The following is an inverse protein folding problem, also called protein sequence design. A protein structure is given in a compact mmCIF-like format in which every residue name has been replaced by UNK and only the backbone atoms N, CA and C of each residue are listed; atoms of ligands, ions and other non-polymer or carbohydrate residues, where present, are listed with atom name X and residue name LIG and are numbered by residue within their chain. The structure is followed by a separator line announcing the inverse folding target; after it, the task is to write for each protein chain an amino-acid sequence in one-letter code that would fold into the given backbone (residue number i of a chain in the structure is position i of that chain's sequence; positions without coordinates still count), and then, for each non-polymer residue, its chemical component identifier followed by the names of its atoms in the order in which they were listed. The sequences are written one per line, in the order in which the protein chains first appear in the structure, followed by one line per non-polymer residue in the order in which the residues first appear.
data_IF_636651704681
#
_entry.id   IF_636651704681
#
_cell.length_a   1.000
_cell.length_b   1.000
_cell.length_c   1.000
_cell.angle_alpha   90.00
_cell.angle_beta   90.00
_cell.angle_gamma   90.00
#
_symmetry.space_group_name_H-M   'P 1'
#
loop_
_entity.id
_entity.type
_entity.pdbx_description
1 polymer ?
#
# COMPACT_ATOMS: atom_id res chain seq x y z
N UNK A 1 26.99 -8.44 -24.03
CA UNK A 1 26.45 -7.65 -22.69
C UNK A 1 27.49 -5.79 -22.35
N UNK A 2 28.68 -6.33 -22.46
CA UNK A 2 29.51 -5.68 -22.32
C UNK A 2 30.07 -4.58 -23.02
N UNK A 3 29.02 -4.65 -24.70
CA UNK A 3 29.94 -3.89 -25.44
C UNK A 3 28.92 -2.33 -25.23
N UNK A 4 27.41 -2.15 -25.31
CA UNK A 4 26.37 -1.33 -24.86
C UNK A 4 27.38 -0.29 -23.59
N UNK A 5 27.12 -0.94 -22.83
CA UNK A 5 27.35 -0.10 -21.80
C UNK A 5 28.99 0.75 -21.49
N UNK A 6 29.84 -0.01 -22.79
CA UNK A 6 31.45 0.89 -22.94
C UNK A 6 31.07 2.18 -24.01
N UNK A 7 29.92 2.29 -24.75
CA UNK A 7 29.58 3.12 -25.67
C UNK A 7 28.68 4.09 -24.92
N UNK A 8 27.98 3.64 -24.16
CA UNK A 8 27.38 4.90 -23.18
C UNK A 8 27.82 6.00 -22.55
N UNK A 9 28.93 4.80 -21.81
CA UNK A 9 30.12 5.64 -20.94
C UNK A 9 31.10 6.59 -21.57
N UNK A 10 31.87 6.28 -22.87
CA UNK A 10 31.61 7.02 -23.84
C UNK A 10 31.45 8.13 -24.35
N UNK A 11 30.24 7.93 -24.31
CA UNK A 11 29.36 9.52 -24.63
C UNK A 11 29.25 10.57 -23.56
N UNK A 12 29.22 9.40 -22.49
CA UNK A 12 28.66 10.69 -21.16
C UNK A 12 30.55 11.08 -20.84
N UNK A 13 31.27 10.58 -20.92
CA UNK A 13 33.05 11.64 -20.58
C UNK A 13 32.75 12.51 -21.77
N UNK A 14 32.37 12.41 -23.11
CA UNK A 14 32.48 13.59 -24.28
C UNK A 14 32.17 14.34 -24.41
N UNK A 15 31.34 14.99 -22.82
CA UNK A 15 30.88 16.54 -22.85
C UNK A 15 31.57 17.20 -21.31
N UNK A 16 32.65 16.38 -20.64
CA UNK A 16 33.32 17.16 -19.63
C UNK A 16 34.63 17.09 -19.82
N UNK A 17 34.95 18.65 -20.09
CA UNK A 17 36.48 18.83 -19.99
C UNK A 17 37.65 18.96 -18.67
N UNK A 18 37.80 17.45 -19.12
CA UNK A 18 38.80 17.13 -17.51
C UNK A 18 39.19 15.76 -18.18
N UNK A 19 40.10 15.35 -17.12
CA UNK A 19 40.25 13.76 -17.20
C UNK A 19 39.56 12.72 -16.08
N UNK A 20 38.47 12.47 -16.61
CA UNK A 20 37.67 11.85 -15.50
C UNK A 20 37.90 10.40 -15.87
N UNK A 21 38.12 9.53 -14.81
CA UNK A 21 38.57 8.24 -14.68
C UNK A 21 37.25 7.33 -14.16
N UNK A 22 37.53 6.10 -14.88
CA UNK A 22 36.17 5.21 -14.96
C UNK A 22 36.04 5.05 -13.30
N UNK A 23 36.68 4.96 -12.53
CA UNK A 23 35.86 5.03 -11.09
C UNK A 23 35.54 6.41 -10.84
N UNK A 24 35.90 7.26 -11.12
CA UNK A 24 35.04 8.58 -10.65
C UNK A 24 33.80 8.36 -11.14
N UNK A 25 33.81 8.03 -12.45
CA UNK A 25 32.11 7.82 -13.52
C UNK A 25 31.09 7.24 -12.66
N UNK A 26 32.17 6.05 -12.09
CA UNK A 26 31.22 4.59 -11.05
C UNK A 26 30.85 5.51 -9.84
N UNK A 27 31.75 6.27 -8.78
CA UNK A 27 31.26 7.08 -7.77
C UNK A 27 30.32 7.96 -8.07
N UNK A 28 30.19 8.77 -8.88
CA UNK A 28 29.02 9.82 -9.39
C UNK A 28 27.71 8.55 -9.68
N UNK A 29 27.73 7.81 -10.71
CA UNK A 29 26.57 7.47 -10.96
C UNK A 29 26.22 6.35 -9.61
N UNK A 30 26.79 6.09 -8.74
CA UNK A 30 26.33 5.63 -7.26
C UNK A 30 26.17 6.25 -6.52
N UNK A 31 26.25 7.50 -6.40
CA UNK A 31 26.37 8.57 -5.62
C UNK A 31 24.30 8.73 -5.81
N UNK A 32 24.26 9.42 -7.59
CA UNK A 32 23.19 9.56 -7.90
C UNK A 32 22.06 8.64 -7.50
N UNK A 33 22.07 6.94 -7.57
CA UNK A 33 21.96 6.13 -7.19
C UNK A 33 20.79 6.08 -5.67
N UNK A 34 22.00 5.80 -4.97
CA UNK A 34 21.63 6.18 -3.71
C UNK A 34 20.52 7.24 -3.43
N UNK A 35 21.16 8.68 -3.57
CA UNK A 35 20.39 9.82 -3.89
C UNK A 35 18.76 9.29 -4.21
N UNK A 36 18.63 8.76 -4.98
CA UNK A 36 16.93 8.36 -5.43
C UNK A 36 17.14 7.56 -4.68
N UNK A 37 17.17 5.99 -4.28
CA UNK A 37 16.75 5.58 -2.90
C UNK A 37 16.23 6.01 -1.87
N UNK A 38 17.32 7.05 -1.49
CA UNK A 38 16.99 7.76 -0.13
C UNK A 38 15.66 8.75 -0.04
N UNK A 39 15.56 9.26 -1.50
CA UNK A 39 14.41 9.91 -1.91
C UNK A 39 12.50 9.27 -2.02
N UNK A 40 12.97 7.94 -2.14
CA UNK A 40 11.60 7.11 -2.14
C UNK A 40 11.53 6.34 -0.83
N UNK A 41 12.62 6.02 -0.09
CA UNK A 41 12.84 5.15 1.11
C UNK A 41 13.68 5.46 1.87
N UNK A 42 13.36 5.43 3.22
CA UNK A 42 14.48 5.88 4.21
C UNK A 42 13.77 4.80 5.44
N UNK A 43 15.08 4.61 6.34
CA UNK A 43 14.92 3.44 7.61
C UNK A 43 14.36 4.58 8.54
N UNK A 44 13.57 4.24 9.58
CA UNK A 44 14.12 5.51 11.06
C UNK A 44 13.00 4.63 12.21
N UNK A 45 13.48 4.44 13.52
CA UNK A 45 13.47 4.00 14.51
C UNK A 45 12.71 2.54 14.36
N UNK A 46 13.45 1.59 13.12
CA UNK A 46 13.21 0.27 12.52
C UNK A 46 12.31 0.19 11.61
N UNK A 47 11.60 1.42 11.52
CA UNK A 47 10.35 1.28 10.29
C UNK A 47 11.54 1.61 9.19
N UNK A 48 10.50 0.69 7.87
CA UNK A 48 10.79 1.08 6.43
C UNK A 48 9.89 2.20 5.79
N UNK A 49 10.53 3.59 5.85
CA UNK A 49 9.31 4.28 5.59
C UNK A 49 9.28 4.29 3.69
N UNK A 50 8.46 4.34 2.76
CA UNK A 50 8.26 4.19 1.66
C UNK A 50 7.36 5.77 1.02
N UNK A 51 8.16 6.34 0.27
CA UNK A 51 7.64 7.29 -0.36
C UNK A 51 6.79 7.24 -1.24
N UNK A 52 5.03 7.45 -1.41
CA UNK A 52 4.07 6.90 -1.83
C UNK A 52 4.11 8.28 -3.23
N UNK A 53 2.63 9.01 -2.80
CA UNK A 53 2.03 9.60 -3.84
C UNK A 53 2.06 11.02 -3.34
N UNK A 54 1.81 12.27 -3.87
CA UNK A 54 1.78 14.12 -3.46
C UNK A 54 0.24 14.29 -2.62
N UNK A 55 0.44 14.82 -1.84
CA UNK A 55 -1.12 14.82 -1.11
C UNK A 55 -2.14 15.57 -2.21
N UNK A 56 -1.87 16.37 -2.99
CA UNK A 56 -2.88 16.90 -4.20
C UNK A 56 -3.51 15.80 -5.04
N UNK A 57 -2.60 14.61 -4.77
CA UNK A 57 -3.20 13.59 -5.80
C UNK A 57 -4.62 12.65 -5.15
N UNK A 58 -4.51 13.48 -3.53
CA UNK A 58 -5.80 12.57 -3.10
C UNK A 58 -6.55 13.24 -2.66
N UNK A 59 -6.50 14.71 -3.37
CA UNK A 59 -8.18 15.01 -4.09
C UNK A 59 -8.87 14.86 -4.81
N UNK A 60 -8.43 13.95 -5.77
CA UNK A 60 -9.33 13.31 -6.90
C UNK A 60 -9.33 12.21 -6.79
N UNK A 61 -8.60 10.99 -5.77
CA UNK A 61 -8.31 9.81 -5.54
C UNK A 61 -8.46 9.86 -4.02
N UNK A 62 -9.50 9.90 -3.15
CA UNK A 62 -8.86 10.14 -1.63
C UNK A 62 -8.55 8.21 -1.43
N UNK A 63 -8.65 7.06 -1.96
CA UNK A 63 -8.47 6.24 -1.63
C UNK A 63 -7.17 5.36 -2.73
N UNK A 64 -6.51 5.15 -2.30
CA UNK A 64 -5.01 4.43 -3.33
C UNK A 64 -4.59 3.38 -2.70
N UNK A 65 -4.01 3.08 -3.49
CA UNK A 65 -3.32 1.55 -3.24
C UNK A 65 -2.01 1.59 -4.07
N UNK A 66 -0.98 1.68 -2.51
CA UNK A 66 0.34 1.48 -2.77
C UNK A 66 0.77 -0.26 -2.29
N UNK A 67 1.83 -1.08 -3.43
CA UNK A 67 2.63 -1.58 -2.94
C UNK A 67 3.83 -1.66 -2.53
N UNK A 68 3.97 -2.11 -1.25
CA UNK A 68 4.94 -1.83 -0.02
C UNK A 68 5.40 -3.54 0.53
N UNK A 69 7.02 -3.69 0.31
CA UNK A 69 6.90 -4.63 0.96
C UNK A 69 6.33 -5.89 0.67
N UNK A 70 5.56 -6.17 -0.76
CA UNK A 70 4.95 -7.23 -1.11
C UNK A 70 3.29 -7.15 -0.29
N UNK A 71 3.15 -6.43 0.29
CA UNK A 71 1.93 -6.10 0.35
C UNK A 71 1.27 -5.03 -0.09
N UNK A 72 -0.34 -4.83 -0.31
CA UNK A 72 -0.31 -4.05 -1.15
C UNK A 72 -1.56 -3.60 0.59
N UNK A 73 -1.34 -2.22 -0.02
CA UNK A 73 -2.04 -1.20 1.26
C UNK A 73 -2.63 0.08 0.71
N UNK A 74 -3.76 0.02 1.35
CA UNK A 74 -4.55 1.04 1.10
C UNK A 74 -4.74 2.27 1.67
N UNK A 75 -3.81 3.50 1.46
CA UNK A 75 -3.77 4.95 1.87
C UNK A 75 -5.73 5.21 1.81
N UNK A 76 -5.85 6.14 2.56
CA UNK A 76 -7.24 6.74 2.81
C UNK A 76 -6.94 8.22 2.93
N UNK A 77 -7.37 9.26 2.60
CA UNK A 77 -7.41 10.67 2.90
C UNK A 77 -8.94 10.61 3.90
N UNK A 78 -8.64 11.16 4.87
CA UNK A 78 -9.48 11.53 5.80
C UNK A 78 -9.67 13.41 6.17
N UNK A 79 -10.08 13.91 5.96
CA UNK A 79 -9.81 15.30 5.98
C UNK A 79 -8.35 15.41 5.76
N UNK A 80 -7.87 16.10 6.70
CA UNK A 80 -6.33 16.61 6.27
C UNK A 80 -5.17 15.66 6.98
N UNK A 81 -5.87 14.39 7.13
CA UNK A 81 -5.18 13.35 7.72
C UNK A 81 -5.23 11.96 6.38
N UNK A 82 -3.90 11.03 6.49
CA UNK A 82 -3.69 9.76 5.43
C UNK A 82 -3.40 8.60 6.84
N UNK A 83 -4.12 7.59 6.84
CA UNK A 83 -4.46 6.25 7.13
C UNK A 83 -4.54 5.44 6.23
N UNK A 84 -3.40 4.41 6.55
CA UNK A 84 -2.62 3.18 6.05
C UNK A 84 -3.32 1.88 6.52
N UNK A 85 -4.02 1.20 5.92
CA UNK A 85 -4.23 -0.19 6.20
C UNK A 85 -4.12 -1.43 4.86
N UNK A 86 -4.11 -2.87 5.63
CA UNK A 86 -4.35 -3.77 4.64
C UNK A 86 -5.26 -3.46 3.74
N UNK A 87 -4.58 -3.72 1.82
CA UNK A 87 -5.99 -3.47 1.10
C UNK A 87 -7.38 -4.59 0.60
N UNK A 88 -6.34 -5.77 1.20
CA UNK A 88 -7.52 -6.72 1.40
C UNK A 88 -8.50 -6.86 2.38
N UNK A 89 -9.94 -6.95 2.25
CA UNK A 89 -10.32 -7.62 3.35
C UNK A 89 -10.53 -9.30 3.78
N UNK A 90 -10.19 -9.42 5.13
CA UNK A 90 -9.78 -10.33 5.67
C UNK A 90 -10.66 -11.86 5.32
N UNK A 91 -12.42 -11.34 4.98
CA UNK A 91 -13.22 -12.11 5.02
C UNK A 91 -13.40 -13.10 3.52
N UNK A 92 -13.34 -12.09 2.47
CA UNK A 92 -12.68 -13.10 1.44
C UNK A 92 -11.65 -12.23 0.25
N UNK A 93 -10.72 -12.03 1.17
CA UNK A 93 -9.65 -11.09 0.53
C UNK A 93 -9.68 -10.65 -1.01
N UNK A 94 -11.02 -9.87 -0.89
CA UNK A 94 -11.65 -8.59 -1.75
C UNK A 94 -10.80 -7.57 -1.32
N UNK A 95 -10.47 -6.44 -2.61
CA UNK A 95 -10.23 -5.24 -2.33
C UNK A 95 -11.08 -4.11 -1.01
N UNK A 96 -10.77 -3.35 -0.61
CA UNK A 96 -11.66 -2.47 -0.04
C UNK A 96 -11.38 -0.91 -0.41
N UNK A 97 -10.75 -0.94 -1.49
CA UNK A 97 -10.83 0.24 -2.08
C UNK A 97 -12.26 0.52 -2.68
N UNK A 98 -12.61 1.95 -2.51
CA UNK A 98 -14.00 2.18 -3.08
C UNK A 98 -14.98 1.86 -1.87
N UNK A 99 -14.24 1.57 -0.85
CA UNK A 99 -15.64 1.45 0.51
C UNK A 99 -15.56 2.42 1.31
N UNK A 100 -16.86 2.40 1.77
CA UNK A 100 -17.82 3.71 1.90
C UNK A 100 -16.37 4.39 3.46
N UNK A 101 -16.34 5.30 3.72
CA UNK A 101 -15.88 5.54 4.84
C UNK A 101 -16.43 6.86 5.56
N UNK A 102 -16.61 6.55 6.90
CA UNK A 102 -17.78 6.80 8.07
C UNK A 102 -16.70 8.26 9.25
N UNK A 103 -16.92 9.30 8.77
CA UNK A 103 -15.86 9.89 9.52
C UNK A 103 -15.99 9.92 11.06
N UNK A 104 -17.47 10.26 11.39
CA UNK A 104 -17.94 10.07 12.66
C UNK A 104 -17.37 9.32 13.83
N UNK A 105 -17.65 8.30 12.82
CA UNK A 105 -17.12 6.64 13.38
C UNK A 105 -15.22 6.05 13.37
N UNK A 106 -14.91 6.74 12.31
CA UNK A 106 -13.30 6.53 12.37
C UNK A 106 -13.38 5.34 11.71
N UNK A 107 -14.01 4.88 10.77
CA UNK A 107 -14.49 3.30 10.12
C UNK A 107 -14.42 3.34 8.60
N UNK A 108 -14.05 2.22 7.87
CA UNK A 108 -13.81 2.05 6.47
C UNK A 108 -14.70 1.16 6.14
N UNK A 109 -16.02 1.03 5.47
CA UNK A 109 -17.49 -0.32 5.11
C UNK A 109 -16.56 -1.04 4.01
N UNK A 110 -16.33 -1.92 4.47
CA UNK A 110 -15.87 -3.24 2.65
C UNK A 110 -17.33 -3.14 1.54
N UNK A 111 -17.06 -2.43 0.64
CA UNK A 111 -18.39 -2.30 -0.30
C UNK A 111 -18.59 -3.87 -0.35
N UNK A 112 -17.98 -5.15 -0.25
CA UNK A 112 -18.60 -6.51 -0.90
C UNK A 112 -19.48 -7.03 0.15
N UNK A 113 -19.20 -7.22 1.75
CA UNK A 113 -20.24 -7.77 2.48
C UNK A 113 -19.98 -6.93 3.54
N UNK A 114 -20.44 -5.59 4.24
CA UNK A 114 -20.33 -4.52 4.58
C UNK A 114 -19.26 -4.74 6.23
N UNK A 115 -18.60 -5.66 6.16
CA UNK A 115 -17.71 -5.53 7.10
C UNK A 115 -17.12 -4.42 7.77
N UNK A 116 -17.17 -3.56 8.40
CA UNK A 116 -16.88 -2.68 8.80
C UNK A 116 -15.44 -3.02 9.61
N UNK A 117 -14.32 -1.55 9.42
CA UNK A 117 -13.13 -1.39 10.12
C UNK A 117 -12.56 -0.24 10.90
N UNK A 118 -12.06 -0.24 11.78
CA UNK A 118 -11.64 0.94 12.39
C UNK A 118 -10.07 1.61 10.92
N UNK A 119 -10.32 2.92 10.54
CA UNK A 119 -8.89 3.04 9.41
C UNK A 119 -8.08 3.49 10.37
N UNK A 120 -8.36 3.85 11.07
CA UNK A 120 -6.79 3.72 12.11
C UNK A 120 -5.90 3.13 12.66
N UNK A 121 -6.75 2.15 13.00
CA UNK A 121 -6.05 0.92 13.93
C UNK A 121 -6.00 -0.16 13.37
N UNK A 122 -6.80 -0.38 12.33
CA UNK A 122 -7.47 -2.30 11.43
C UNK A 122 -8.10 -2.87 12.38
N UNK A 123 -8.41 -2.33 13.49
CA UNK A 123 -9.60 -2.87 14.06
C UNK A 123 -11.10 -3.14 13.65
N UNK A 124 -11.61 -4.53 13.74
CA UNK A 124 -12.77 -4.94 13.43
C UNK A 124 -14.06 -4.27 14.20
N UNK A 125 -15.00 -3.35 13.23
CA UNK A 125 -15.66 -2.79 14.22
C UNK A 125 -17.31 -3.73 13.85
N UNK A 126 -17.51 -4.27 13.08
CA UNK A 126 -18.57 -4.73 12.54
C UNK A 126 -18.68 -5.81 11.70
N UNK A 127 -18.70 -7.18 11.89
CA UNK A 127 -18.53 -8.23 11.06
C UNK A 127 -19.79 -8.81 10.50
N UNK A 128 -19.17 -9.47 9.02
CA UNK A 128 -20.75 -9.90 8.52
C UNK A 128 -21.31 -11.03 9.63
N UNK A 129 -22.94 -10.36 9.27
CA UNK A 129 -24.26 -11.00 10.03
C UNK A 129 -24.74 -11.63 9.29
N UNK A 130 -24.93 -12.94 8.68
CA UNK A 130 -25.50 -14.19 8.08
C UNK A 130 -26.32 -14.44 8.72
N UNK A 131 -27.67 -14.04 8.82
CA UNK A 131 -28.65 -14.98 9.41
C UNK A 131 -28.97 -16.55 9.20
N UNK A 132 -28.76 -16.94 10.46
CA UNK A 132 -28.86 -19.05 10.06
C UNK A 132 -29.65 -19.60 9.04
N UNK A 133 -31.08 -19.08 8.76
CA UNK A 133 -31.71 -19.58 7.51
C UNK A 133 -31.12 -19.28 6.32
N UNK A 134 -30.73 -17.89 6.01
CA UNK A 134 -29.74 -17.41 4.50
C UNK A 134 -28.20 -18.16 4.64
N UNK A 135 -28.02 -18.64 6.01
CA UNK A 135 -26.49 -19.08 6.02
C UNK A 135 -26.72 -20.60 5.91
N UNK A 136 -27.75 -21.37 5.85
CA UNK A 136 -28.37 -22.67 5.91
C UNK A 136 -28.74 -22.72 4.12
N UNK A 137 -29.54 -21.58 3.65
CA UNK A 137 -29.28 -21.85 1.62
C UNK A 137 -28.60 -21.60 1.26
N UNK A 138 -27.08 -20.78 1.63
CA UNK A 138 -25.92 -20.38 1.17
C UNK A 138 -25.67 -21.39 1.20
N UNK A 139 -25.26 -22.55 2.32
CA UNK A 139 -24.29 -23.42 2.30
C UNK A 139 -24.97 -24.67 1.13
N UNK A 140 -26.63 -24.81 1.15
CA UNK A 140 -27.09 -25.65 0.11
C UNK A 140 -26.77 -25.69 -1.36
N UNK A 141 -26.73 -24.27 -2.02
CA UNK A 141 -26.22 -23.84 -2.73
C UNK A 141 -25.24 -23.25 -3.53
N UNK A 142 -24.49 -23.56 -2.53
CA UNK A 142 -22.73 -22.92 -2.75
C UNK A 142 -21.83 -24.71 -2.65
N UNK A 143 -22.64 -25.90 -2.37
CA UNK A 143 -21.97 -27.22 -2.17
C UNK A 143 -20.96 -27.76 -3.14
N UNK A 144 -20.67 -26.98 -4.01
CA UNK A 144 -19.97 -27.40 -5.08
C UNK A 144 -18.47 -26.41 -4.96
N UNK A 145 -18.37 -25.36 -4.41
CA UNK A 145 -17.69 -24.41 -3.65
C UNK A 145 -16.75 -24.74 -2.28
N UNK A 146 -16.19 -25.04 -2.23
CA UNK A 146 -15.69 -25.34 -0.96
C UNK A 146 -15.17 -24.18 -0.64
N UNK A 147 -14.23 -23.25 -0.80
CA UNK A 147 -13.84 -21.76 -0.52
C UNK A 147 -14.74 -20.64 0.02
N UNK A 148 -16.24 -21.09 -0.66
CA UNK A 148 -17.12 -20.27 -0.19
C UNK A 148 -18.01 -20.63 1.19
N UNK A 149 -18.06 -21.87 1.02
CA UNK A 149 -18.33 -22.22 2.54
C UNK A 149 -17.29 -22.31 3.50
N UNK A 150 -16.30 -21.99 3.19
CA UNK A 150 -15.64 -21.23 4.59
C UNK A 150 -15.60 -20.12 4.99
N UNK A 151 -15.97 -19.10 4.48
CA UNK A 151 -15.98 -18.16 4.61
C UNK A 151 -16.98 -17.16 5.27
N UNK A 152 -18.43 -18.24 5.81
CA UNK A 152 -19.94 -18.03 6.23
C UNK A 152 -19.47 -18.25 7.44
N UNK A 153 -18.26 -19.40 8.35
CA UNK A 153 -17.98 -19.03 9.37
C UNK A 153 -16.82 -19.07 10.08
N UNK A 154 -16.00 -18.19 9.13
CA UNK A 154 -15.03 -17.16 9.70
C UNK A 154 -15.27 -16.23 10.96
N UNK A 155 -14.48 -16.10 11.47
CA UNK A 155 -14.47 -15.52 13.07
C UNK A 155 -13.93 -13.89 12.49
N UNK A 156 -14.57 -12.97 13.45
CA UNK A 156 -13.75 -11.44 13.20
C UNK A 156 -12.31 -11.34 13.00
N UNK A 157 -11.87 -10.84 12.07
CA UNK A 157 -9.88 -10.43 12.18
C UNK A 157 -10.07 -9.37 12.08
N UNK A 158 -9.08 -8.76 12.39
CA UNK A 158 -8.74 -7.49 12.27
C UNK A 158 -7.65 -7.10 11.45
N UNK A 159 -7.66 -6.12 10.52
CA UNK A 159 -6.85 -6.18 9.61
C UNK A 159 -5.46 -4.96 9.94
N UNK A 160 -3.95 -5.09 9.40
CA UNK A 160 -2.86 -4.47 10.05
C UNK A 160 -3.56 -2.83 9.03
N UNK A 161 -2.97 -2.01 10.21
CA UNK A 161 -2.63 -1.00 10.24
C UNK A 161 -1.21 -0.87 9.93
N UNK A 162 -0.89 0.78 9.29
CA UNK A 162 0.75 1.14 9.08
C UNK A 162 0.71 2.58 9.53
N UNK A 163 1.82 2.76 10.08
CA UNK A 163 2.00 4.56 10.19
C UNK A 163 2.34 5.45 9.08
N UNK A 164 1.43 6.66 8.83
CA UNK A 164 1.39 7.61 7.85
C UNK A 164 2.01 8.69 8.46
N UNK A 165 2.64 9.64 7.41
CA UNK A 165 3.25 10.90 7.47
C UNK A 165 3.89 11.42 6.21
N UNK A 166 3.73 12.98 6.88
CA UNK A 166 3.34 13.43 5.18
C UNK A 166 5.15 14.50 5.21
N UNK A 167 5.86 14.47 4.33
CA UNK A 167 7.32 14.87 4.13
C UNK A 167 7.31 15.63 2.83
N UNK A 168 7.68 16.75 2.80
CA UNK A 168 7.55 17.43 1.68
C UNK A 168 6.45 17.32 0.45
N UNK A 169 5.71 17.12 1.03
CA UNK A 169 4.23 17.65 0.56
C UNK A 169 3.70 16.14 0.02
N UNK A 170 4.21 14.78 0.12
CA UNK A 170 4.13 13.98 -0.15
C UNK A 170 3.97 12.40 1.36
N UNK A 171 2.89 11.95 0.75
CA UNK A 171 2.28 10.65 2.10
C UNK A 171 3.65 9.65 1.76
N UNK A 172 3.86 9.45 2.98
CA UNK A 172 4.89 8.26 3.63
C UNK A 172 3.87 7.13 4.32
N UNK A 173 4.79 6.07 4.19
CA UNK A 173 4.36 4.95 4.81
C UNK A 173 4.99 3.96 5.37
N UNK A 174 4.82 3.88 6.56
CA UNK A 174 6.05 2.92 7.23
C UNK A 174 5.31 1.53 7.06
N UNK A 175 6.26 0.76 6.64
CA UNK A 175 6.57 -0.85 7.13
C UNK A 175 7.21 -1.40 7.89
N UNK A 176 6.72 -2.80 8.43
CA UNK A 176 7.80 -3.57 9.24
C UNK A 176 7.84 -4.65 8.48
#
# INVERSE_FOLDING_TARGET
NNVVVKDHMRTMVKGIDGRVTLHEVEQIHLSEEIEKLESIQKTEDGIDWRKCEKVESFESDPQQVFRINRENILVVKVNDSFHAINEKCPHMNLTMKGGKIDQKRGTILCAWHNTTFCYKTGEVKEWIKVSKPAKFLMKTLMKSNKQADGSLDMEPMDIKSYPTQVIDGYVWVGAK
#
